data_IF_763190038535
#
_entry.id   IF_763190038535
#
_cell.length_a   1.000
_cell.length_b   1.000
_cell.length_c   1.000
_cell.angle_alpha   90.00
_cell.angle_beta   90.00
_cell.angle_gamma   90.00
#
_symmetry.space_group_name_H-M   'P 1'
#
loop_
_entity.id
_entity.type
_entity.pdbx_description
1 polymer ?
#
# COMPACT_ATOMS: atom_id res chain seq x y z
N UNK A 1 -0.09 8.76 23.96
CA UNK A 1 1.12 7.61 23.53
C UNK A 1 0.00 6.20 22.91
N UNK A 2 -0.90 5.84 22.00
CA UNK A 2 -2.04 5.16 21.84
C UNK A 2 -1.49 4.11 21.22
N UNK A 3 -1.08 2.94 21.96
CA UNK A 3 -0.68 1.65 21.35
C UNK A 3 -1.71 1.57 20.02
N UNK A 4 -0.75 1.31 18.90
CA UNK A 4 -1.20 1.21 17.73
C UNK A 4 -1.96 0.19 16.88
N UNK A 5 -3.40 0.81 16.40
CA UNK A 5 -4.13 -0.54 16.06
C UNK A 5 -3.84 -1.51 14.60
N UNK A 6 -3.46 -2.53 15.28
CA UNK A 6 -3.71 -3.63 13.98
C UNK A 6 -5.14 -3.52 13.77
N UNK A 7 -4.90 -3.00 11.94
CA UNK A 7 -6.42 -2.92 11.27
C UNK A 7 -6.20 -3.83 10.16
N UNK A 8 -7.78 -4.37 10.17
CA UNK A 8 -7.81 -5.31 8.52
C UNK A 8 -9.30 -4.09 7.65
N UNK A 9 -9.11 -3.96 6.22
CA UNK A 9 -9.82 -3.51 5.58
C UNK A 9 -9.92 -4.03 4.15
N UNK A 10 -10.49 -4.21 3.55
CA UNK A 10 -10.71 -4.06 2.17
C UNK A 10 -10.78 -2.64 0.80
N UNK A 11 -10.01 -2.43 -0.14
CA UNK A 11 -9.57 -1.66 -0.81
C UNK A 11 -9.72 -1.86 -2.05
N UNK A 12 -9.39 -1.00 -3.19
CA UNK A 12 -8.92 -1.08 -4.84
C UNK A 12 -7.89 -0.38 -4.87
N UNK A 13 -7.17 -0.59 -5.50
CA UNK A 13 -6.07 0.62 -6.10
C UNK A 13 -6.50 1.15 -7.18
N UNK A 14 -6.25 2.71 -6.88
CA UNK A 14 -6.70 3.70 -8.04
C UNK A 14 -5.88 3.91 -8.60
N UNK A 15 -4.47 4.24 -8.47
CA UNK A 15 -3.38 5.04 -9.09
C UNK A 15 -2.24 4.50 -8.29
N UNK A 16 -1.07 4.36 -9.06
CA UNK A 16 0.35 3.91 -9.09
C UNK A 16 1.26 5.26 -9.72
N UNK A 17 2.57 5.09 -8.84
CA UNK A 17 3.34 6.59 -9.75
C UNK A 17 4.80 5.62 -9.81
N UNK A 18 5.95 5.98 -9.64
CA UNK A 18 6.85 5.72 -9.46
C UNK A 18 7.42 6.65 -8.91
N UNK A 19 7.96 5.92 -7.30
CA UNK A 19 8.71 6.82 -6.67
C UNK A 19 10.17 7.28 -6.62
N UNK A 20 10.72 6.15 -7.05
CA UNK A 20 12.33 6.51 -7.16
C UNK A 20 12.74 4.88 -7.69
N UNK A 21 14.51 5.12 -8.46
CA UNK A 21 14.85 4.34 -9.25
C UNK A 21 16.36 4.24 -9.04
N UNK A 22 16.70 3.74 -7.55
CA UNK A 22 18.08 3.55 -6.81
C UNK A 22 18.97 2.55 -7.35
N UNK A 23 19.94 2.15 -7.72
CA UNK A 23 20.99 1.04 -8.41
C UNK A 23 20.05 -0.28 -8.82
N UNK A 24 18.90 0.30 -9.66
CA UNK A 24 18.06 -1.08 -10.04
C UNK A 24 17.10 -1.13 -8.86
N UNK A 25 16.91 -0.74 -7.75
CA UNK A 25 15.75 -0.56 -7.19
C UNK A 25 15.10 0.07 -7.06
N UNK A 26 13.51 -0.13 -7.83
CA UNK A 26 12.39 0.42 -8.13
C UNK A 26 11.66 0.74 -6.69
N UNK A 27 10.67 1.74 -5.96
CA UNK A 27 9.47 2.08 -5.28
C UNK A 27 8.85 2.75 -6.24
N UNK A 28 7.60 2.15 -5.88
CA UNK A 28 5.90 2.55 -6.26
C UNK A 28 5.49 3.41 -5.18
N UNK A 29 4.53 3.95 -5.76
CA UNK A 29 3.78 5.08 -4.31
C UNK A 29 2.22 4.44 -5.33
N UNK A 30 1.67 3.90 -4.76
CA UNK A 30 0.42 3.44 -4.45
C UNK A 30 -0.98 4.62 -3.67
N UNK A 31 -2.33 4.51 -4.63
CA UNK A 31 -3.16 5.05 -3.86
C UNK A 31 -4.22 3.88 -3.54
N UNK A 32 -5.54 4.11 -2.73
CA UNK A 32 -6.23 3.13 -2.99
C UNK A 32 -7.38 4.03 -2.19
N UNK A 33 -8.69 3.40 -2.68
CA UNK A 33 -9.87 4.23 -2.81
C UNK A 33 -10.14 4.69 -1.24
N UNK A 34 -9.87 4.02 -0.18
CA UNK A 34 -10.29 3.93 1.17
C UNK A 34 -8.91 3.49 1.89
N UNK A 35 -8.61 4.04 2.80
CA UNK A 35 -7.31 3.64 3.84
C UNK A 35 -7.52 3.37 5.27
N UNK A 36 -7.01 2.45 5.84
CA UNK A 36 -7.10 2.30 7.38
C UNK A 36 -5.49 2.62 7.54
N UNK A 37 -4.60 2.99 6.86
CA UNK A 37 -3.11 3.43 7.56
C UNK A 37 -2.98 4.94 7.25
N UNK A 38 -2.75 5.39 8.61
CA UNK A 38 -1.42 6.57 8.93
C UNK A 38 -0.15 6.83 8.33
N UNK A 39 0.39 7.85 9.03
CA UNK A 39 1.86 8.30 8.68
C UNK A 39 2.29 6.99 9.41
N UNK A 40 3.39 6.28 9.02
CA UNK A 40 4.45 6.12 9.96
C UNK A 40 4.02 4.05 10.30
N UNK A 41 2.95 4.10 9.65
CA UNK A 41 2.42 2.46 9.81
C UNK A 41 3.19 1.83 8.34
N UNK A 42 2.64 0.46 8.95
CA UNK A 42 3.69 -0.41 7.78
C UNK A 42 2.47 -1.45 7.51
N UNK A 43 2.36 -2.29 6.70
CA UNK A 43 1.52 -3.41 6.51
C UNK A 43 1.60 -4.67 4.84
N UNK A 44 0.89 -5.04 4.62
CA UNK A 44 0.55 -5.71 3.90
C UNK A 44 -0.69 -5.80 2.93
N UNK A 45 -0.44 -5.86 1.46
CA UNK A 45 -1.29 -6.01 0.78
C UNK A 45 -2.00 -7.33 0.41
N UNK A 46 -2.76 -8.16 -0.03
CA UNK A 46 -3.01 -9.30 -0.18
C UNK A 46 -4.16 -9.54 -1.70
N UNK A 47 -3.69 -9.87 -2.70
CA UNK A 47 -4.29 -9.64 -3.99
C UNK A 47 -4.76 -11.18 -4.28
N UNK A 48 -5.64 -11.36 -5.12
CA UNK A 48 -5.48 -12.77 -5.75
C UNK A 48 -5.53 -12.42 -7.39
N UNK A 49 -4.81 -12.65 -8.05
CA UNK A 49 -4.44 -12.59 -9.79
C UNK A 49 -5.54 -13.19 -10.38
N UNK A 50 -5.55 -13.31 -11.51
CA UNK A 50 -6.66 -14.16 -12.67
C UNK A 50 -6.66 -15.58 -12.16
N UNK A 51 -5.24 -16.30 -12.32
CA UNK A 51 -4.94 -16.88 -12.13
C UNK A 51 -5.05 -17.83 -10.94
N UNK A 52 -5.53 -17.28 -9.80
CA UNK A 52 -5.70 -17.52 -8.68
C UNK A 52 -4.56 -17.52 -7.49
N UNK A 53 -3.62 -17.16 -8.21
CA UNK A 53 -2.31 -16.57 -7.29
C UNK A 53 -2.22 -15.54 -5.91
N UNK A 54 -2.14 -15.98 -5.24
CA UNK A 54 -2.27 -15.07 -3.91
C UNK A 54 -0.42 -14.11 -4.22
N UNK A 55 -0.70 -13.10 -4.57
CA UNK A 55 0.24 -11.90 -4.22
C UNK A 55 -0.18 -11.62 -2.64
N UNK A 56 0.89 -11.08 -2.46
CA UNK A 56 1.19 -10.31 -1.14
C UNK A 56 2.16 -9.25 -1.43
N UNK A 57 2.02 -7.82 -1.48
CA UNK A 57 3.06 -6.69 -0.90
C UNK A 57 3.09 -6.14 -0.31
N UNK A 58 4.29 -6.18 0.73
CA UNK A 58 4.61 -5.32 2.11
C UNK A 58 4.21 -3.40 1.14
N UNK A 59 4.15 -3.21 2.70
CA UNK A 59 3.60 -1.13 2.58
C UNK A 59 4.91 -1.10 3.55
N UNK A 60 6.04 -0.29 2.70
CA UNK A 60 7.03 -0.30 3.28
C UNK A 60 6.92 1.12 4.23
N UNK A 61 6.20 1.77 3.69
CA UNK A 61 5.90 3.17 4.33
C UNK A 61 4.88 4.20 3.97
N UNK A 62 4.48 5.31 4.41
CA UNK A 62 3.17 5.94 4.13
C UNK A 62 3.31 7.63 3.85
N UNK A 63 3.17 7.80 2.67
CA UNK A 63 3.64 9.14 2.64
C UNK A 63 2.18 9.98 1.75
N UNK A 64 2.17 11.58 3.00
CA UNK A 64 1.22 12.39 2.50
C UNK A 64 1.63 12.78 1.50
N UNK A 65 0.82 13.39 0.03
CA UNK A 65 1.49 14.68 -0.55
C UNK A 65 0.44 15.93 0.06
N UNK A 66 1.12 17.09 -0.39
CA UNK A 66 0.70 18.24 -0.37
C UNK A 66 -0.82 18.46 -0.60
N UNK A 67 -1.48 17.31 -1.04
CA UNK A 67 -2.98 17.85 -1.39
C UNK A 67 -3.88 16.81 0.05
N UNK A 68 -3.54 15.74 0.66
CA UNK A 68 -3.54 15.45 1.73
C UNK A 68 -3.39 14.08 1.25
N UNK A 69 -3.25 13.65 -0.20
CA UNK A 69 -3.69 12.43 -0.81
C UNK A 69 -2.65 11.06 0.17
N UNK A 70 -2.84 9.90 0.14
CA UNK A 70 -2.34 8.96 1.21
C UNK A 70 -1.48 8.08 0.04
N UNK A 71 -0.12 8.12 0.01
CA UNK A 71 0.30 7.53 -0.98
C UNK A 71 0.97 6.15 -0.44
N UNK A 72 0.89 4.67 -0.75
CA UNK A 72 1.72 3.58 -0.16
C UNK A 72 2.77 2.94 -0.71
N UNK A 73 3.73 3.42 -0.03
CA UNK A 73 5.12 2.71 -0.72
C UNK A 73 5.34 1.54 -0.93
N UNK A 74 5.93 0.96 -1.69
CA UNK A 74 5.75 -0.55 -2.21
C UNK A 74 7.12 -0.77 -3.36
N UNK A 75 7.63 -2.31 -3.68
CA UNK A 75 8.67 -2.30 -4.51
C UNK A 75 7.92 -2.55 -5.67
N UNK A 76 6.91 -3.41 -5.46
CA UNK A 76 5.86 -3.95 -6.49
C UNK A 76 4.35 -3.73 -6.59
N UNK A 77 4.13 -2.58 -7.29
CA UNK A 77 2.77 -2.35 -7.48
C UNK A 77 1.64 -3.50 -7.79
N UNK A 78 0.40 -3.27 -7.53
CA UNK A 78 -0.90 -3.52 -8.02
C UNK A 78 -1.17 -2.78 -8.83
N UNK A 79 -1.90 -3.62 -10.09
CA UNK A 79 -2.45 -2.93 -11.34
C UNK A 79 -3.75 -1.91 -10.68
N UNK A 80 -3.59 -0.93 -11.13
CA UNK A 80 -5.17 0.38 -10.72
C UNK A 80 -6.61 -0.69 -11.22
N UNK A 81 -7.47 -1.12 -10.09
CA UNK A 81 -8.59 -1.39 -10.29
C UNK A 81 -8.46 -3.24 -9.49
N UNK A 82 -7.08 -3.61 -8.89
CA UNK A 82 -6.65 -4.70 -8.47
C UNK A 82 -7.82 -4.39 -6.67
N UNK A 83 -8.65 -5.77 -6.34
CA UNK A 83 -9.00 -5.34 -4.97
C UNK A 83 -7.89 -5.79 -3.87
N UNK A 84 -7.79 -5.32 -3.19
CA UNK A 84 -6.79 -6.01 -2.03
C UNK A 84 -7.36 -6.06 -0.73
N UNK A 85 -6.87 -7.25 0.61
CA UNK A 85 -7.17 -7.01 1.62
C UNK A 85 -5.95 -6.64 2.45
N UNK A 86 -5.88 -5.83 2.96
CA UNK A 86 -5.04 -5.04 3.59
C UNK A 86 -5.03 -5.62 5.09
N UNK A 87 -3.42 -5.57 6.05
CA UNK A 87 -2.91 -5.68 7.30
C UNK A 87 -2.65 -4.65 7.17
N UNK A 88 -2.69 -3.63 8.35
CA UNK A 88 -2.20 -2.59 9.18
C UNK A 88 -1.44 -3.09 9.96
N UNK A 89 -0.36 -2.43 10.44
CA UNK A 89 0.41 -2.64 11.32
C UNK A 89 1.26 -1.22 11.93
N UNK A 90 0.87 -0.73 13.19
CA UNK A 90 1.40 0.33 13.72
C UNK A 90 2.79 -0.22 14.04
N UNK A 91 3.88 1.08 14.05
CA UNK A 91 5.24 1.19 14.37
C UNK A 91 4.68 1.75 16.43
#
# INVERSE_FOLDING_TARGET
MSVGVNGKFEAVVVDIREESRVAGHQRWQMALDRTGFGAGDVGTLEAVAPSGVKLVVPVLNIVVDDAGEIWHVVEKPLAAGTPVKAHVRAL
#
